data_IF_387122044585
#
_entry.id   IF_387122044585
#
_cell.length_a   1.000
_cell.length_b   1.000
_cell.length_c   1.000
_cell.angle_alpha   90.00
_cell.angle_beta   90.00
_cell.angle_gamma   90.00
#
_symmetry.space_group_name_H-M   'P 1'
#
loop_
_entity.id
_entity.type
_entity.pdbx_description
1 polymer ?
#
# COMPACT_ATOMS: atom_id res chain seq x y z
N UNK A 1 3.29 8.45 -17.84
CA UNK A 1 1.76 8.50 -17.01
C UNK A 1 1.72 8.47 -15.59
N UNK A 2 2.41 7.54 -14.85
CA UNK A 2 2.21 7.67 -13.42
C UNK A 2 3.70 8.60 -12.83
N UNK A 3 4.96 8.19 -13.51
CA UNK A 3 6.37 9.42 -13.03
C UNK A 3 6.32 10.41 -12.87
N UNK A 4 5.06 11.16 -13.77
CA UNK A 4 4.82 12.69 -14.34
C UNK A 4 3.91 13.46 -14.17
N UNK A 5 3.06 12.94 -12.83
CA UNK A 5 1.98 13.16 -13.16
C UNK A 5 0.59 13.37 -13.99
N UNK A 6 1.19 12.72 -15.20
CA UNK A 6 -0.20 13.44 -16.29
C UNK A 6 -1.48 12.39 -15.96
N UNK A 7 -2.18 13.53 -15.86
CA UNK A 7 -3.74 13.24 -15.68
C UNK A 7 -4.08 12.26 -16.34
N UNK A 8 -4.26 10.89 -16.28
CA UNK A 8 -5.20 9.59 -16.92
C UNK A 8 -6.50 10.28 -16.20
N UNK A 9 -7.50 10.23 -17.02
CA UNK A 9 -9.09 10.26 -17.34
C UNK A 9 -10.02 9.41 -15.97
N UNK A 10 -9.20 8.04 -16.18
CA UNK A 10 -9.10 6.89 -14.96
C UNK A 10 -8.13 6.86 -14.73
N UNK A 11 -8.33 5.89 -12.88
CA UNK A 11 -7.16 5.18 -12.44
C UNK A 11 -6.75 4.10 -13.00
N UNK A 12 -5.57 3.60 -13.33
CA UNK A 12 -4.63 2.71 -14.11
C UNK A 12 -5.44 1.00 -13.56
N UNK A 13 -5.71 1.51 -12.64
CA UNK A 13 -6.60 0.40 -11.70
C UNK A 13 -7.94 -0.63 -12.83
N UNK A 14 -8.26 0.17 -13.70
CA UNK A 14 -8.84 -0.61 -14.56
C UNK A 14 -8.39 -0.85 -16.09
N UNK A 15 -6.91 -0.35 -16.19
CA UNK A 15 -6.14 -0.99 -17.77
C UNK A 15 -4.72 -1.66 -17.59
N UNK A 16 -4.42 -2.22 -16.71
CA UNK A 16 -3.74 -2.91 -16.31
C UNK A 16 -3.79 -5.02 -16.20
N UNK A 17 -3.42 -5.54 -16.71
CA UNK A 17 -3.83 -6.84 -16.62
C UNK A 17 -3.03 -6.77 -15.55
N UNK A 18 -2.05 -6.62 -14.94
CA UNK A 18 -1.18 -6.34 -13.71
C UNK A 18 -1.23 -5.70 -13.00
N UNK A 19 -2.46 -5.94 -11.85
CA UNK A 19 -2.83 -4.80 -11.23
C UNK A 19 -1.96 -5.20 -9.56
N UNK A 20 -1.33 -5.94 -9.75
CA UNK A 20 -0.17 -6.23 -8.67
C UNK A 20 1.09 -5.17 -8.65
N UNK A 21 1.27 -4.63 -10.56
CA UNK A 21 2.40 -3.90 -10.31
C UNK A 21 1.68 -2.72 -9.99
N UNK A 22 0.71 -2.16 -10.21
CA UNK A 22 0.27 -0.82 -10.30
C UNK A 22 -0.09 -0.80 -8.44
N UNK A 23 -0.58 -1.79 -7.77
CA UNK A 23 -0.42 -1.33 -6.20
C UNK A 23 0.82 -1.17 -5.44
N UNK A 24 1.96 -1.95 -6.26
CA UNK A 24 3.15 -1.78 -6.21
C UNK A 24 3.55 -0.65 -6.29
N UNK A 25 3.48 0.11 -7.65
CA UNK A 25 3.99 1.76 -7.62
C UNK A 25 3.04 2.49 -6.83
N UNK A 26 1.90 2.46 -6.20
CA UNK A 26 0.93 3.34 -5.71
C UNK A 26 1.70 3.13 -4.19
N UNK A 27 2.44 2.20 -3.65
CA UNK A 27 3.03 2.21 -2.57
C UNK A 27 4.76 2.85 -2.63
N UNK A 28 5.17 2.59 -4.27
CA UNK A 28 6.49 2.73 -4.31
C UNK A 28 6.18 4.27 -4.08
N UNK A 29 5.15 5.26 -4.77
CA UNK A 29 4.89 6.61 -5.39
C UNK A 29 4.38 7.24 -4.11
N UNK A 30 3.55 6.42 -2.90
CA UNK A 30 2.78 7.02 -2.10
C UNK A 30 1.57 7.77 -2.70
N UNK A 31 1.36 6.98 -3.15
CA UNK A 31 -0.40 7.41 -4.16
C UNK A 31 -1.14 6.29 -4.01
N UNK A 32 -2.65 6.60 -3.78
CA UNK A 32 -3.76 6.23 -3.44
C UNK A 32 -4.02 4.85 -4.56
N UNK A 33 -4.34 3.61 -4.41
CA UNK A 33 -4.69 2.59 -4.99
C UNK A 33 -5.68 3.10 -5.76
N UNK A 34 -6.79 3.49 -4.78
CA UNK A 34 -8.51 3.83 -5.58
C UNK A 34 -8.30 5.19 -6.59
N UNK A 35 -7.83 6.24 -5.71
CA UNK A 35 -7.72 8.00 -6.31
C UNK A 35 -6.58 8.32 -6.59
N UNK A 36 -5.42 7.71 -6.71
CA UNK A 36 -4.16 8.28 -7.10
C UNK A 36 -4.16 9.62 -5.89
N UNK A 37 -4.78 9.97 -5.00
CA UNK A 37 -4.09 11.23 -4.19
C UNK A 37 -3.04 10.62 -2.91
N UNK A 38 -2.90 11.54 -3.01
CA UNK A 38 -1.32 11.70 -1.86
C UNK A 38 -2.16 10.08 -0.52
N UNK A 39 -0.74 9.64 -0.24
CA UNK A 39 -1.43 7.97 0.29
C UNK A 39 -0.24 8.03 1.80
N UNK A 40 -1.10 7.56 2.30
CA UNK A 40 0.02 6.90 3.42
C UNK A 40 0.10 5.15 3.31
N UNK A 41 0.79 4.60 4.24
CA UNK A 41 0.85 2.82 3.58
C UNK A 41 0.46 2.61 4.71
N UNK A 42 -0.63 1.53 4.37
CA UNK A 42 -2.08 1.23 5.34
C UNK A 42 -1.34 -0.56 5.61
N UNK A 43 -1.43 -1.17 7.02
CA UNK A 43 -1.15 -2.71 6.68
C UNK A 43 -2.11 -3.18 6.72
N UNK A 44 -2.25 -4.34 6.02
CA UNK A 44 -3.63 -5.44 5.81
C UNK A 44 -2.96 -6.43 6.68
N UNK A 45 -1.93 -7.14 6.84
CA UNK A 45 -1.49 -7.68 7.58
C UNK A 45 -1.70 -7.22 8.99
N UNK A 46 -2.99 -7.76 9.89
CA UNK A 46 -2.67 -7.51 11.30
C UNK A 46 -1.44 -7.50 12.15
N UNK A 47 -0.21 -6.89 12.56
CA UNK A 47 0.96 -7.55 13.06
C UNK A 47 0.51 -8.40 14.39
N UNK A 48 0.59 -9.35 14.54
CA UNK A 48 0.58 -10.24 15.94
C UNK A 48 0.44 -9.39 17.36
N UNK A 49 -1.25 -9.39 18.16
CA UNK A 49 -1.05 -8.80 19.36
C UNK A 49 0.52 -9.27 19.86
N UNK A 50 1.84 -8.00 20.04
CA UNK A 50 3.29 -8.84 20.89
C UNK A 50 4.53 -8.21 20.06
N UNK A 51 4.22 -7.29 18.76
CA UNK A 51 5.28 -6.85 18.17
C UNK A 51 4.98 -5.65 18.71
N UNK A 52 6.25 -4.87 19.34
CA UNK A 52 6.98 -3.38 19.06
C UNK A 52 6.93 -2.88 18.10
N UNK A 53 5.95 -1.78 17.63
CA UNK A 53 6.38 -0.72 16.07
C UNK A 53 7.24 -0.70 15.86
N UNK A 54 8.15 -0.40 16.80
CA UNK A 54 9.68 0.28 16.73
C UNK A 54 10.48 -1.23 15.93
N UNK A 55 10.09 -2.45 16.80
CA UNK A 55 10.81 -3.67 16.32
C UNK A 55 10.66 -4.85 15.06
N UNK A 56 9.35 -4.79 14.72
CA UNK A 56 8.68 -5.10 13.69
C UNK A 56 9.90 -5.14 12.16
N UNK A 57 10.26 -6.03 11.62
CA UNK A 57 10.94 -6.36 10.62
C UNK A 57 9.74 -6.03 9.21
N UNK A 58 9.50 -5.07 8.79
CA UNK A 58 8.36 -4.36 7.63
C UNK A 58 8.27 -5.42 6.95
N UNK A 59 9.55 -5.90 5.92
CA UNK A 59 10.24 -6.66 4.93
C UNK A 59 8.84 -8.22 5.08
N UNK A 60 8.38 -8.42 4.28
CA UNK A 60 7.64 -9.99 3.89
C UNK A 60 5.96 -9.33 4.10
N UNK A 61 5.66 -8.53 5.19
CA UNK A 61 3.93 -7.82 5.40
C UNK A 61 3.90 -7.09 4.18
N UNK A 62 2.20 -7.35 3.94
CA UNK A 62 1.19 -7.06 3.11
C UNK A 62 0.74 -5.38 3.40
N UNK A 63 1.20 -4.75 2.68
CA UNK A 63 0.82 -3.38 2.62
C UNK A 63 0.10 -2.90 1.96
N UNK A 64 -0.43 -1.58 1.75
CA UNK A 64 -1.03 -1.02 0.46
C UNK A 64 -1.17 0.75 0.59
N UNK A 65 -0.94 1.58 -0.51
CA UNK A 65 -0.92 2.54 -0.26
C UNK A 65 -2.63 3.24 -0.17
N UNK A 66 -3.09 3.97 0.66
CA UNK A 66 -4.68 4.59 0.61
C UNK A 66 -4.22 6.04 0.92
N UNK A 67 -5.22 6.82 0.52
CA UNK A 67 -5.35 8.17 0.90
C UNK A 67 -6.16 7.87 2.51
N UNK A 68 -5.84 9.32 3.46
CA UNK A 68 -6.13 9.80 4.33
C UNK A 68 -8.04 8.99 4.35
N UNK A 69 -8.80 9.50 3.51
CA UNK A 69 -10.48 8.81 3.37
C UNK A 69 -10.08 7.17 3.34
N UNK A 70 -9.87 7.00 2.47
CA UNK A 70 -10.11 5.36 2.08
C UNK A 70 -8.74 4.61 3.12
N UNK A 71 -7.82 5.34 3.72
CA UNK A 71 -7.18 4.51 4.71
C UNK A 71 -8.41 4.66 5.93
N UNK A 72 -9.00 5.54 6.31
CA UNK A 72 -10.27 5.33 7.47
C UNK A 72 -11.14 4.34 7.15
N UNK A 73 -11.69 4.52 5.49
CA UNK A 73 -13.07 3.29 5.30
C UNK A 73 -12.11 2.32 5.46
N UNK A 74 -11.00 1.94 5.11
CA UNK A 74 -10.25 0.63 5.12
C UNK A 74 -10.24 0.41 6.83
N UNK A 75 -10.26 1.32 7.94
CA UNK A 75 -9.81 0.63 9.23
C UNK A 75 -11.41 0.32 9.90
N UNK A 76 -12.79 0.39 8.72
CA UNK A 76 -14.00 0.46 8.94
C UNK A 76 -14.42 -1.08 8.59
N UNK A 77 -13.96 -1.00 7.22
CA UNK A 77 -14.41 -2.06 6.54
C UNK A 77 -13.61 -2.63 5.17
N UNK A 78 -12.17 -3.02 6.07
CA UNK A 78 -11.05 -3.53 4.96
C UNK A 78 -11.48 -4.02 3.44
N UNK A 79 -12.32 -5.07 4.24
CA UNK A 79 -12.45 -6.62 2.99
C UNK A 79 -13.76 -5.88 2.14
N UNK A 80 -14.77 -4.90 2.52
CA UNK A 80 -15.80 -4.90 1.62
C UNK A 80 -14.93 -3.47 0.32
N UNK A 81 -13.78 -2.77 1.15
CA UNK A 81 -13.34 -1.67 0.32
C UNK A 81 -12.35 -2.95 -1.05
N UNK A 82 -11.64 -3.59 -0.24
CA UNK A 82 -11.02 -4.56 -0.70
C UNK A 82 -11.76 -5.39 -2.17
N UNK A 83 -12.26 -5.86 -2.00
CA UNK A 83 -13.38 -6.31 -2.71
C UNK A 83 -13.81 -5.60 -3.64
N UNK A 84 -14.68 -4.39 -3.49
CA UNK A 84 -15.06 -3.78 -4.55
C UNK A 84 -14.25 -2.76 -5.01
N UNK A 85 -13.19 -2.69 -5.01
CA UNK A 85 -12.32 -2.05 -5.72
C UNK A 85 -11.11 -2.99 -6.39
N UNK A 86 -11.46 -4.57 -5.85
CA UNK A 86 -10.55 -5.88 -6.86
C UNK A 86 -8.71 -4.79 -6.04
N UNK A 87 -8.41 -4.58 -4.59
CA UNK A 87 -7.57 -4.19 -4.96
C UNK A 87 -6.46 -5.36 -3.15
N UNK A 88 -5.69 -5.45 -3.27
CA UNK A 88 -4.99 -6.52 -2.17
C UNK A 88 -3.64 -5.72 -1.61
N UNK A 89 -3.28 -6.40 -0.53
CA UNK A 89 -2.01 -6.01 0.19
C UNK A 89 -0.33 -6.44 -0.91
N UNK A 90 0.20 -5.55 -1.16
CA UNK A 90 1.64 -5.90 -1.55
C UNK A 90 2.63 -6.20 -0.83
N UNK A 91 2.95 -7.58 -0.69
CA UNK A 91 4.11 -8.14 0.08
C UNK A 91 5.68 -6.72 -0.01
N UNK A 92 6.10 -6.28 0.81
CA UNK A 92 7.11 -5.01 1.35
C UNK A 92 8.06 -6.13 0.85
N UNK A 93 9.29 -5.86 0.50
CA UNK A 93 10.47 -5.72 -0.15
C UNK A 93 11.41 -4.88 0.67
N UNK A 94 12.66 -5.16 0.56
CA UNK A 94 13.65 -4.35 0.97
C UNK A 94 13.86 -3.16 0.25
N UNK A 95 13.28 -2.79 -0.97
CA UNK A 95 13.01 -1.71 -1.51
C UNK A 95 12.08 -0.92 -1.68
N UNK A 96 10.84 -1.38 -1.27
CA UNK A 96 9.80 -0.51 -0.81
C UNK A 96 10.27 0.05 1.25
N UNK A 97 10.83 -1.02 2.41
CA UNK A 97 10.88 -0.83 2.66
C UNK A 97 11.84 0.14 3.41
N UNK A 98 12.96 0.43 2.06
CA UNK A 98 14.04 1.51 2.53
C UNK A 98 13.31 2.61 1.70
N UNK A 99 12.59 2.81 0.74
CA UNK A 99 11.85 3.76 0.28
C UNK A 99 10.50 4.86 0.91
N UNK A 100 10.13 3.39 1.60
CA UNK A 100 8.94 4.15 2.52
C UNK A 100 9.49 4.57 4.09
N UNK A 101 10.82 4.25 4.09
CA UNK A 101 11.53 4.34 5.66
C UNK A 101 11.40 3.27 6.76
N UNK A 102 11.04 2.34 6.27
CA UNK A 102 9.74 1.39 7.45
C UNK A 102 11.46 0.86 7.87
N UNK A 103 11.51 0.40 8.82
CA UNK A 103 12.22 -0.34 9.63
C UNK A 103 12.63 -2.06 9.29
N UNK A 104 13.59 -1.71 8.67
CA UNK A 104 14.56 -3.41 7.79
C UNK A 104 15.28 -4.05 8.58
N UNK A 105 16.11 -3.49 10.30
CA UNK A 105 16.51 -4.53 11.10
C UNK A 105 16.14 -5.24 11.88
N UNK A 106 15.90 -6.55 11.72
CA UNK A 106 16.04 -7.44 12.70
C UNK A 106 17.24 -7.24 13.56
N UNK A 107 17.18 -7.05 14.71
CA UNK A 107 18.31 -7.18 15.93
C UNK A 107 19.30 -8.65 16.16
N UNK A 108 19.77 -8.28 15.55
CA UNK A 108 20.90 -9.61 15.83
C UNK A 108 21.37 -9.67 16.89
#
# INVERSE_FOLDING_TARGET
CFHWDVPTKDTLLHETDDIGKYLYMCLEHRKCAICNARAEVHHVDRIGIGGDREETVHIGMRAIALCHEHHMEAHIREKELFEENYIYGIKLDEYLCKKLRLNTKSRR
#
